data_IF_892051193769
#
_entry.id   IF_892051193769
#
_cell.length_a   1.000
_cell.length_b   1.000
_cell.length_c   1.000
_cell.angle_alpha   90.00
_cell.angle_beta   90.00
_cell.angle_gamma   90.00
#
_symmetry.space_group_name_H-M   'P 1'
#
loop_
_entity.id
_entity.type
_entity.pdbx_description
1 polymer ?
#
# COMPACT_ATOMS: atom_id res chain seq x y z
N UNK A 1 -20.28 -10.85 -4.37
CA UNK A 1 -21.17 -11.93 -3.06
C UNK A 1 -19.99 -11.42 -2.38
N UNK A 2 -18.15 -10.96 -2.14
CA UNK A 2 -17.64 -10.60 -1.63
C UNK A 2 -17.28 -8.94 -1.73
N UNK A 3 -17.61 -8.16 -2.14
CA UNK A 3 -17.84 -6.79 -1.80
C UNK A 3 -19.16 -6.42 -1.67
N UNK A 4 -19.96 -7.19 -1.16
CA UNK A 4 -21.48 -7.05 -1.00
C UNK A 4 -21.60 -7.11 0.84
N UNK A 5 -20.99 -8.33 1.25
CA UNK A 5 -20.49 -8.74 2.64
C UNK A 5 -19.50 -7.55 3.27
N UNK A 6 -18.18 -7.09 2.65
CA UNK A 6 -17.39 -6.16 3.20
C UNK A 6 -17.97 -4.95 2.94
N UNK A 7 -19.16 -4.50 2.36
CA UNK A 7 -19.79 -3.05 2.25
C UNK A 7 -20.59 -3.32 3.30
N UNK A 8 -21.06 -3.90 4.10
CA UNK A 8 -21.74 -4.46 5.56
C UNK A 8 -21.05 -4.81 6.58
N UNK A 9 -19.95 -4.43 6.59
CA UNK A 9 -18.38 -4.67 7.41
C UNK A 9 -18.44 -3.18 8.15
N UNK A 10 -18.18 -3.61 9.61
CA UNK A 10 -18.01 -2.11 10.18
C UNK A 10 -16.51 -1.67 10.01
N UNK A 11 -16.77 -0.51 9.50
CA UNK A 11 -15.43 0.31 8.49
C UNK A 11 -14.04 0.30 9.23
N UNK A 12 -14.42 0.41 10.67
CA UNK A 12 -13.17 0.18 11.30
C UNK A 12 -12.49 -1.09 11.41
N UNK A 13 -13.34 -2.10 10.91
CA UNK A 13 -12.52 -3.37 10.97
C UNK A 13 -11.74 -3.13 9.75
N UNK A 14 -12.25 -2.95 8.38
CA UNK A 14 -11.62 -2.66 7.47
C UNK A 14 -9.96 -1.66 7.68
N UNK A 15 -10.25 0.16 8.28
CA UNK A 15 -9.29 0.30 8.40
C UNK A 15 -8.50 -0.43 9.69
N UNK A 16 -8.77 -1.41 10.67
CA UNK A 16 -7.82 -1.55 11.12
C UNK A 16 -6.90 -2.81 10.20
N UNK A 17 -7.83 -3.55 9.06
CA UNK A 17 -6.90 -4.50 8.22
C UNK A 17 -6.07 -3.52 7.52
N UNK A 18 -6.51 -2.73 7.03
CA UNK A 18 -5.65 -1.52 6.02
C UNK A 18 -4.20 -1.19 7.12
N UNK A 19 -4.52 -0.87 8.07
CA UNK A 19 -3.21 -0.66 9.21
C UNK A 19 -2.45 -1.47 9.46
N UNK A 20 -2.48 -2.80 9.46
CA UNK A 20 -2.24 -4.08 9.81
C UNK A 20 -1.72 -4.88 8.35
N UNK A 21 -2.04 -4.37 7.26
CA UNK A 21 -1.08 -4.74 6.06
C UNK A 21 -0.14 -4.65 5.99
N UNK A 22 0.86 -5.75 6.01
CA UNK A 22 2.65 -5.62 5.56
C UNK A 22 2.90 -6.88 4.67
N UNK A 23 3.63 -6.50 3.39
CA UNK A 23 3.69 -7.38 2.24
C UNK A 23 4.43 -8.86 3.07
N UNK A 24 4.00 -9.93 2.51
CA UNK A 24 4.05 -11.32 2.78
C UNK A 24 5.58 -11.99 2.41
N UNK A 25 6.27 -12.54 3.48
CA UNK A 25 7.38 -13.02 2.58
C UNK A 25 6.96 -14.29 1.60
N UNK A 26 7.56 -13.59 0.20
CA UNK A 26 7.31 -13.99 -1.08
C UNK A 26 5.89 -13.52 -2.08
N UNK A 27 5.41 -12.69 -1.00
CA UNK A 27 4.37 -11.78 -1.94
C UNK A 27 5.27 -10.70 -2.92
N UNK A 28 4.55 -10.40 -4.14
CA UNK A 28 5.12 -9.42 -5.08
C UNK A 28 4.44 -8.01 -4.61
N UNK A 29 5.10 -6.75 -5.14
CA UNK A 29 4.74 -5.66 -5.04
C UNK A 29 3.75 -5.28 -5.59
N UNK A 30 3.19 -6.01 -6.54
CA UNK A 30 2.15 -6.06 -6.92
C UNK A 30 0.79 -6.60 -6.32
N UNK A 31 0.90 -7.85 -5.68
CA UNK A 31 -0.11 -8.42 -5.39
C UNK A 31 -0.61 -7.23 -4.16
N UNK A 32 0.62 -7.10 -3.22
CA UNK A 32 0.54 -6.34 -2.49
C UNK A 32 0.01 -4.83 -2.49
N UNK A 33 0.60 -4.33 -3.28
CA UNK A 33 -0.57 -3.19 -3.83
C UNK A 33 -2.04 -2.79 -3.94
N UNK A 34 -2.31 -4.02 -4.79
CA UNK A 34 -3.59 -4.32 -5.29
C UNK A 34 -4.20 -4.71 -3.51
N UNK A 35 -3.97 -5.15 -2.92
CA UNK A 35 -4.46 -5.64 -1.91
C UNK A 35 -4.54 -4.53 -0.91
N UNK A 36 -3.18 -3.56 -0.35
CA UNK A 36 -3.97 -2.04 0.26
C UNK A 36 -5.05 -1.70 -0.54
N UNK A 37 -4.84 -0.92 -1.89
CA UNK A 37 -5.65 -0.57 -2.81
C UNK A 37 -7.38 -1.03 -2.77
N UNK A 38 -7.69 -2.34 -2.52
CA UNK A 38 -8.68 -2.98 -2.14
C UNK A 38 -9.25 -3.06 -1.07
N UNK A 39 -8.53 -3.35 0.14
CA UNK A 39 -9.33 -3.01 1.93
C UNK A 39 -9.36 -1.50 1.54
N UNK A 40 -8.83 -0.24 0.88
CA UNK A 40 -9.09 1.10 1.25
C UNK A 40 -10.07 1.39 0.82
N UNK A 41 -10.72 0.79 -0.42
CA UNK A 41 -11.93 1.01 -0.95
C UNK A 41 -13.59 0.78 0.18
N UNK A 42 -12.56 0.49 0.96
CA UNK A 42 -13.84 0.02 2.20
C UNK A 42 -13.79 0.74 3.32
N UNK A 43 -12.61 1.97 3.69
CA UNK A 43 -11.74 2.01 4.96
C UNK A 43 -12.81 3.59 4.56
N UNK A 44 -13.64 4.37 3.77
CA UNK A 44 -14.31 5.50 4.07
C UNK A 44 -13.44 6.42 4.49
N UNK A 45 -12.26 6.42 3.84
CA UNK A 45 -11.21 7.31 4.04
C UNK A 45 -11.63 8.76 3.18
N UNK A 46 -11.27 9.76 3.10
CA UNK A 46 -11.54 10.79 2.67
C UNK A 46 -10.92 10.67 1.14
N UNK A 47 -11.44 11.63 0.19
CA UNK A 47 -10.79 11.29 -1.25
C UNK A 47 -9.33 12.47 -1.21
N UNK A 48 -9.33 13.49 -0.45
CA UNK A 48 -8.11 14.13 -0.35
C UNK A 48 -7.05 13.98 -0.01
N UNK A 49 -7.27 12.74 1.35
CA UNK A 49 -6.01 12.20 2.04
C UNK A 49 -6.20 10.86 1.72
N UNK A 50 -6.90 9.96 0.34
CA UNK A 50 -6.33 8.45 -0.35
C UNK A 50 -4.81 8.28 -0.41
N UNK A 51 -4.66 9.38 -1.10
CA UNK A 51 -3.32 8.81 -1.76
C UNK A 51 -2.26 8.99 -0.56
N UNK A 52 -2.34 10.13 0.78
CA UNK A 52 -1.42 9.83 1.62
C UNK A 52 -1.36 8.87 2.23
N UNK A 53 -2.91 8.31 2.77
CA UNK A 53 -3.01 7.05 3.47
C UNK A 53 -2.49 6.21 2.59
N UNK A 54 -2.20 5.44 1.22
CA UNK A 54 -2.22 4.68 0.62
C UNK A 54 -0.47 4.58 0.62
N UNK A 55 -0.05 5.83 0.41
CA UNK A 55 1.69 6.41 0.67
C UNK A 55 1.89 5.17 1.88
N UNK A 56 1.33 6.44 3.17
CA UNK A 56 1.92 6.02 4.42
C UNK A 56 2.08 4.20 4.10
N UNK A 57 0.85 3.79 3.88
CA UNK A 57 0.66 2.13 4.32
C UNK A 57 1.88 1.57 3.58
N UNK A 58 2.15 1.83 2.10
CA UNK A 58 2.78 1.31 1.31
C UNK A 58 4.04 1.12 2.20
N UNK A 59 4.82 2.52 2.03
CA UNK A 59 6.27 2.83 3.24
C UNK A 59 6.01 1.88 4.22
N UNK A 60 5.15 1.82 5.19
CA UNK A 60 5.60 1.12 6.58
C UNK A 60 5.03 -0.03 6.30
N UNK A 61 4.13 -0.73 4.77
CA UNK A 61 3.80 -2.10 4.94
C UNK A 61 5.20 -2.18 4.01
N UNK A 62 5.46 -2.22 3.46
CA UNK A 62 6.85 -2.94 2.36
C UNK A 62 7.80 -3.49 3.16
N UNK A 63 8.40 -5.04 2.65
CA UNK A 63 9.12 -5.77 3.68
C UNK A 63 10.83 -5.05 3.33
N UNK A 64 11.02 -4.53 2.13
CA UNK A 64 12.86 -4.23 1.67
C UNK A 64 13.07 -3.46 2.54
N UNK A 65 14.44 -3.92 2.99
CA UNK A 65 14.59 -2.58 3.99
C UNK A 65 15.65 -1.21 2.80
N UNK A 66 15.94 -1.89 1.97
CA UNK A 66 16.67 -1.43 0.57
C UNK A 66 15.45 -0.33 0.22
N UNK A 67 14.38 -0.87 -0.66
CA UNK A 67 13.02 -0.01 -0.65
C UNK A 67 12.81 0.82 0.01
N UNK A 68 12.54 0.95 1.12
CA UNK A 68 12.45 1.77 2.42
C UNK A 68 13.24 2.87 2.64
N UNK A 69 14.12 2.49 2.46
CA UNK A 69 15.55 3.71 2.80
C UNK A 69 15.46 4.67 1.27
N UNK A 70 15.59 3.72 0.17
CA UNK A 70 14.79 4.76 -0.92
C UNK A 70 13.77 5.58 -0.85
N UNK A 71 12.94 5.35 -0.83
CA UNK A 71 11.49 5.98 -0.40
C UNK A 71 11.41 7.06 0.67
N UNK A 72 12.26 6.88 1.73
CA UNK A 72 12.80 7.74 2.70
C UNK A 72 13.53 8.96 2.42
N UNK A 73 14.49 8.45 1.62
CA UNK A 73 15.44 9.61 0.53
C UNK A 73 14.44 10.78 0.28
N UNK A 74 13.32 10.70 -0.55
CA UNK A 74 12.30 11.30 -1.22
C UNK A 74 11.93 12.38 -0.72
N UNK A 75 12.19 14.00 0.13
CA UNK A 75 12.03 14.88 1.19
C UNK A 75 10.04 15.07 0.62
N UNK A 76 9.52 14.98 -0.86
CA UNK A 76 8.22 15.02 -0.64
C UNK A 76 7.37 13.83 -1.62
N UNK A 77 8.16 12.86 -0.97
CA UNK A 77 7.33 11.59 -1.29
C UNK A 77 5.76 11.65 -1.33
N UNK A 78 5.49 11.26 -2.72
CA UNK A 78 3.90 11.00 -3.02
C UNK A 78 3.52 9.66 -3.63
N UNK A 79 2.26 9.34 -3.50
CA UNK A 79 1.89 7.52 -3.81
C UNK A 79 2.37 7.20 -5.05
N UNK A 80 2.43 8.03 -5.96
CA UNK A 80 3.28 8.02 -7.50
C UNK A 80 4.44 7.61 -7.12
N UNK A 81 4.93 8.52 -6.70
CA UNK A 81 6.89 8.51 -7.14
C UNK A 81 7.24 7.09 -5.73
N UNK A 82 6.34 6.81 -5.25
CA UNK A 82 6.88 5.96 -3.78
C UNK A 82 6.66 4.40 -4.71
N UNK A 83 5.31 3.93 -5.60
CA UNK A 83 4.98 3.03 -6.50
C UNK A 83 6.22 3.07 -7.85
N UNK A 84 6.49 4.36 -8.52
CA UNK A 84 7.98 4.00 -9.32
C UNK A 84 8.81 3.96 -8.74
N UNK A 85 9.57 4.03 -7.78
CA UNK A 85 10.65 3.95 -6.98
C UNK A 85 10.50 2.20 -6.34
N UNK A 86 9.27 1.45 -6.01
CA UNK A 86 9.53 0.01 -6.10
C UNK A 86 9.54 -0.70 -7.21
N UNK A 87 8.49 0.02 -8.30
CA UNK A 87 9.29 -0.53 -9.91
C UNK A 87 10.50 -0.91 -10.09
N UNK A 88 10.99 0.24 -9.84
CA UNK A 88 12.50 0.85 -10.94
C UNK A 88 13.14 -0.59 -10.45
N UNK A 89 13.13 -0.40 -8.72
CA UNK A 89 14.01 -1.30 -8.23
C UNK A 89 14.19 -2.91 -8.59
N UNK A 90 12.87 -3.33 -8.90
CA UNK A 90 12.33 -4.66 -9.43
C UNK A 90 13.15 -4.69 -10.07
N UNK A 91 13.17 -3.97 -11.62
CA UNK A 91 13.69 -3.84 -12.93
C UNK A 91 14.96 -3.49 -13.11
N UNK A 92 15.44 -3.77 -11.63
CA UNK A 92 17.14 -3.76 -11.85
C UNK A 92 17.44 -5.03 -11.45
N UNK A 93 16.57 -6.11 -10.94
CA UNK A 93 17.01 -7.25 -10.36
C UNK A 93 17.20 -8.64 -11.83
N UNK A 94 16.47 -7.96 -12.73
CA UNK A 94 16.14 -8.79 -14.22
C UNK A 94 17.36 -8.29 -15.20
N UNK A 95 18.10 -7.13 -14.77
CA UNK A 95 19.48 -6.74 -16.05
C UNK A 95 20.94 -7.60 -15.50
#
# INVERSE_FOLDING_TARGET
MEAYLRGQRNVIVDQRDFHSRVQEPGETFDDFLCAVKDIANFCDFCESCIDNRLRDRIVVGTRDEEELKHMLKEKDLKLQSAINILYAELQKMLM
#
